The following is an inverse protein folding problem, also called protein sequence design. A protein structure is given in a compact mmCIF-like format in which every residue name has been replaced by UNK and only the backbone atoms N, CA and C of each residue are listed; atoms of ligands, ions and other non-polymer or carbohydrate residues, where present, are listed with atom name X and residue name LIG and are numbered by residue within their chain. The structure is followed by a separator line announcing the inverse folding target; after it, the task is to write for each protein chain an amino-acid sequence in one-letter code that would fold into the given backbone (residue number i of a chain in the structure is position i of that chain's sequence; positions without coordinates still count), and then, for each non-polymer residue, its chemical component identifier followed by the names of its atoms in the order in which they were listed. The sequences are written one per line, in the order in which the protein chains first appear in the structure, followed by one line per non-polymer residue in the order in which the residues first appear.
data_IF_729060440438
#
_entry.id   IF_729060440438
#
_cell.length_a   1.000
_cell.length_b   1.000
_cell.length_c   1.000
_cell.angle_alpha   90.00
_cell.angle_beta   90.00
_cell.angle_gamma   90.00
#
_symmetry.space_group_name_H-M   'P 1'
#
loop_
_entity.id
_entity.type
_entity.pdbx_description
1 polymer ?
#
# COMPACT_ATOMS: atom_id res chain seq x y z
N UNK A 1 -2.78 -0.98 -10.47
CA UNK A 1 -2.36 -1.81 -8.72
C UNK A 1 -1.15 -2.44 -8.83
N UNK A 2 -0.27 -2.51 -10.03
CA UNK A 2 0.98 -3.63 -10.47
C UNK A 2 2.05 -2.51 -9.28
N UNK A 3 1.73 -1.13 -10.14
CA UNK A 3 2.62 -0.11 -9.61
C UNK A 3 2.56 -0.24 -8.25
N UNK A 4 1.82 -0.04 -7.48
CA UNK A 4 1.72 0.09 -6.09
C UNK A 4 2.05 -1.17 -5.39
N UNK A 5 1.87 -2.20 -5.62
CA UNK A 5 2.25 -3.61 -5.65
C UNK A 5 4.06 -4.16 -5.33
N UNK A 6 4.41 -3.41 -6.20
CA UNK A 6 6.42 -3.46 -6.58
C UNK A 6 6.48 -2.49 -5.87
N UNK A 7 6.18 -1.68 -5.80
CA UNK A 7 6.72 -0.08 -5.26
C UNK A 7 6.93 -0.19 -3.39
N UNK A 8 5.58 -0.87 -2.63
CA UNK A 8 5.31 -0.63 -1.43
C UNK A 8 6.03 -2.56 -1.49
N UNK A 9 5.76 -3.46 -2.28
CA UNK A 9 6.63 -4.92 -1.77
C UNK A 9 5.82 -5.81 -0.99
N UNK A 10 4.37 -5.46 -1.52
CA UNK A 10 3.17 -5.59 -0.90
C UNK A 10 2.27 -7.00 -2.24
N UNK A 11 1.52 -7.95 -1.55
CA UNK A 11 0.76 -8.85 -2.92
C UNK A 11 -0.79 -7.43 -3.36
N UNK A 12 -1.24 -7.61 -4.11
CA UNK A 12 -2.38 -6.49 -4.75
C UNK A 12 -3.53 -6.64 -3.90
N UNK A 13 -3.69 -7.58 -2.69
CA UNK A 13 -4.90 -8.40 -1.77
C UNK A 13 -4.66 -7.51 -0.85
N UNK A 14 -3.71 -6.94 -0.31
CA UNK A 14 -2.61 -6.09 0.64
C UNK A 14 -3.51 -4.39 0.34
N UNK A 15 -3.51 -4.51 -1.44
CA UNK A 15 -3.86 -2.73 -1.19
C UNK A 15 -5.24 -2.59 -1.88
N UNK A 16 -6.18 -1.45 -1.00
CA UNK A 16 -7.73 -1.72 -1.67
C UNK A 16 -7.66 0.25 -1.58
N UNK A 17 -8.50 0.07 -2.96
CA UNK A 17 -9.23 1.44 -2.87
C UNK A 17 -10.13 2.46 -1.77
N UNK A 18 -10.02 3.18 -0.90
CA UNK A 18 -11.10 3.51 -0.15
C UNK A 18 -11.73 5.17 -1.22
N UNK A 19 -11.17 5.53 -1.82
CA UNK A 19 -12.01 6.38 -2.61
C UNK A 19 -11.68 6.95 -4.25
N UNK A 20 -12.70 7.17 -4.93
CA UNK A 20 -11.97 7.40 -6.70
C UNK A 20 -12.40 6.37 -7.22
N UNK A 21 -12.70 5.19 -7.14
CA UNK A 21 -12.68 4.39 -8.08
C UNK A 21 -13.30 4.42 -9.51
N UNK A 22 -14.19 5.45 -9.82
CA UNK A 22 -14.10 6.86 -11.22
C UNK A 22 -13.38 7.51 -11.49
N UNK A 23 -12.81 8.27 -10.88
CA UNK A 23 -11.68 9.22 -10.36
C UNK A 23 -10.76 8.77 -10.83
N UNK A 24 -9.24 9.89 -11.64
CA UNK A 24 -8.47 9.74 -11.87
C UNK A 24 -7.26 10.04 -10.42
N UNK A 25 -8.21 11.07 -9.63
CA UNK A 25 -7.35 10.79 -8.32
C UNK A 25 -8.10 9.62 -7.50
N UNK A 26 -7.33 8.76 -6.83
CA UNK A 26 -7.27 7.37 -5.70
C UNK A 26 -7.06 7.80 -4.59
N UNK A 27 -7.65 7.69 -3.60
CA UNK A 27 -7.03 7.44 -2.50
C UNK A 27 -7.12 5.40 -2.08
N UNK A 28 -5.89 5.16 -1.64
CA UNK A 28 -5.92 3.58 -1.54
C UNK A 28 -4.99 3.59 -0.19
N UNK A 29 -5.67 2.56 0.48
CA UNK A 29 -4.91 2.04 1.39
C UNK A 29 -4.04 0.75 1.35
N UNK A 30 -2.30 0.55 1.68
CA UNK A 30 -1.86 -0.28 1.60
C UNK A 30 -1.82 -1.13 3.10
N UNK A 31 -1.78 -2.63 3.15
CA UNK A 31 -1.16 -2.86 4.44
C UNK A 31 -0.41 -3.74 4.26
N UNK A 32 0.74 -2.35 5.38
CA UNK A 32 2.47 -3.06 5.36
C UNK A 32 2.59 -4.32 6.67
N UNK A 33 2.57 -5.26 6.53
CA UNK A 33 2.82 -6.10 7.58
C UNK A 33 4.81 -5.51 7.93
N UNK A 34 5.13 -5.19 9.61
CA UNK A 34 5.58 -4.93 9.59
C UNK A 34 6.85 -5.91 9.32
N UNK A 35 7.87 -5.82 8.83
CA UNK A 35 9.03 -6.47 8.89
C UNK A 35 10.00 -5.97 9.71
N UNK A 36 10.52 -6.64 10.72
CA UNK A 36 10.76 -6.33 11.77
C UNK A 36 12.58 -5.57 11.86
N UNK A 37 12.34 -4.62 10.52
CA UNK A 37 13.97 -4.34 10.01
C UNK A 37 13.61 -2.72 9.83
N UNK A 38 12.29 -2.07 10.63
CA UNK A 38 12.39 -0.63 11.04
C UNK A 38 13.34 -0.40 12.07
N UNK A 39 14.24 0.67 12.50
CA UNK A 39 14.96 0.66 13.32
C UNK A 39 14.23 1.84 14.32
N UNK A 40 14.42 1.37 15.71
CA UNK A 40 13.67 1.69 16.14
C UNK A 40 14.49 2.69 16.46
N UNK A 41 13.92 4.21 16.31
CA UNK A 41 14.49 5.49 16.71
C UNK A 41 13.85 5.19 18.01
N UNK A 42 13.98 5.05 19.36
CA UNK A 42 13.87 5.65 20.74
C UNK A 42 13.95 7.19 20.56
#
# INVERSE_FOLDING_TARGET
MEILAEHFKVPKSRISILRGTKSRNKIVQVFLERTADSPSYG
#
